data_IF_828669077643
#
_entry.id   IF_828669077643
#
_cell.length_a   1.000
_cell.length_b   1.000
_cell.length_c   1.000
_cell.angle_alpha   90.00
_cell.angle_beta   90.00
_cell.angle_gamma   90.00
#
_symmetry.space_group_name_H-M   'P 1'
#
loop_
_entity.id
_entity.type
_entity.pdbx_description
1 polymer ?
#
# COMPACT_ATOMS: atom_id res chain seq x y z
N UNK A 1 -13.73 74.51 16.31
CA UNK A 1 -14.34 73.64 14.35
C UNK A 1 -15.49 72.85 15.00
N UNK A 2 -16.43 72.76 14.29
CA UNK A 2 -17.71 71.80 14.55
C UNK A 2 -17.69 70.60 13.31
N UNK A 3 -16.99 69.46 13.80
CA UNK A 3 -16.79 68.22 12.96
C UNK A 3 -18.29 67.89 12.85
N UNK A 4 -18.45 67.84 11.57
CA UNK A 4 -19.92 67.26 10.84
C UNK A 4 -20.05 65.87 10.91
N UNK A 5 -20.54 65.50 12.12
CA UNK A 5 -21.08 64.06 12.87
C UNK A 5 -21.78 63.23 11.62
N UNK A 6 -22.66 64.06 10.69
CA UNK A 6 -23.05 63.27 9.81
C UNK A 6 -22.55 62.64 8.75
N UNK A 7 -21.55 62.80 8.51
CA UNK A 7 -19.77 63.10 7.53
C UNK A 7 -19.47 61.86 8.07
N UNK A 8 -18.93 61.71 9.21
CA UNK A 8 -17.99 60.83 9.69
C UNK A 8 -18.96 59.10 9.80
N UNK A 9 -19.96 58.92 9.93
CA UNK A 9 -20.49 57.42 10.02
C UNK A 9 -20.24 56.95 9.00
N UNK A 10 -20.81 57.34 7.58
CA UNK A 10 -20.22 56.58 6.30
C UNK A 10 -19.09 56.72 6.04
N UNK A 11 -18.13 57.57 6.71
CA UNK A 11 -16.51 57.12 6.17
C UNK A 11 -16.07 56.29 6.78
N UNK A 12 -16.59 56.24 8.23
CA UNK A 12 -15.79 55.00 9.15
C UNK A 12 -16.52 53.47 8.55
N UNK A 13 -18.09 53.38 8.02
CA UNK A 13 -18.57 52.27 7.62
C UNK A 13 -17.74 51.69 6.56
N UNK A 14 -17.32 53.13 5.88
CA UNK A 14 -16.58 52.52 4.52
C UNK A 14 -14.97 52.28 4.38
N UNK A 15 -14.19 52.31 5.50
CA UNK A 15 -13.21 52.38 6.14
C UNK A 15 -12.91 51.22 7.02
N UNK A 16 -13.87 50.73 7.50
CA UNK A 16 -14.21 49.50 8.58
C UNK A 16 -14.38 48.41 7.35
N UNK A 17 -15.34 48.55 6.36
CA UNK A 17 -15.27 47.51 5.35
C UNK A 17 -14.42 46.92 4.19
N UNK A 18 -12.91 48.25 3.96
CA UNK A 18 -11.95 48.64 3.10
C UNK A 18 -11.35 47.42 3.95
N UNK A 19 -11.45 47.31 5.74
CA UNK A 19 -10.45 46.96 6.68
C UNK A 19 -10.94 45.34 6.42
N UNK A 20 -11.76 44.83 6.48
CA UNK A 20 -12.33 43.55 6.50
C UNK A 20 -12.43 43.32 5.22
N UNK A 21 -11.94 43.46 3.66
CA UNK A 21 -11.74 43.14 2.88
C UNK A 21 -10.43 42.91 2.28
N UNK A 22 -9.33 44.35 3.24
CA UNK A 22 -8.00 43.72 3.21
C UNK A 22 -7.55 42.21 3.86
N UNK A 23 -8.47 42.16 4.86
CA UNK A 23 -8.02 40.90 6.10
C UNK A 23 -8.51 39.81 5.36
N UNK A 24 -9.43 39.68 4.65
CA UNK A 24 -9.76 38.30 4.14
C UNK A 24 -9.03 38.15 2.75
N UNK A 25 -8.11 39.43 2.15
CA UNK A 25 -7.30 39.47 0.80
C UNK A 25 -6.09 38.57 1.19
N UNK A 26 -5.87 39.02 2.72
CA UNK A 26 -4.22 38.77 3.48
C UNK A 26 -4.79 37.55 3.63
N UNK A 27 -5.78 36.95 4.18
CA UNK A 27 -6.13 35.43 4.62
C UNK A 27 -6.18 34.89 3.51
N UNK A 28 -6.79 35.11 1.98
CA UNK A 28 -6.79 33.98 1.39
C UNK A 28 -5.47 33.96 0.26
N UNK A 29 -4.52 35.07 0.19
CA UNK A 29 -3.72 34.74 0.31
C UNK A 29 -2.64 34.27 1.11
N UNK A 30 -2.26 34.07 2.33
CA UNK A 30 -1.65 33.10 3.25
C UNK A 30 -1.64 31.65 2.70
N UNK A 31 -3.32 31.30 2.84
CA UNK A 31 -3.66 29.96 2.36
C UNK A 31 -3.27 29.48 0.89
N UNK A 32 -3.03 30.65 0.49
CA UNK A 32 -2.78 29.87 -1.22
C UNK A 32 -1.34 29.86 -0.79
N UNK A 33 -0.29 30.81 0.18
CA UNK A 33 0.91 30.33 -0.17
C UNK A 33 1.37 28.87 0.62
N UNK A 34 0.64 28.83 1.54
CA UNK A 34 0.65 27.58 2.61
C UNK A 34 0.49 26.38 1.55
N UNK A 35 -0.66 26.27 0.98
CA UNK A 35 -0.58 25.49 0.08
C UNK A 35 0.03 24.99 -0.85
N UNK A 36 0.77 25.94 -1.38
CA UNK A 36 2.05 25.96 -2.55
C UNK A 36 3.50 25.38 -2.09
N UNK A 37 3.57 25.91 -0.83
CA UNK A 37 4.38 25.85 -0.03
C UNK A 37 4.91 24.37 0.30
N UNK A 38 3.71 24.05 0.95
CA UNK A 38 3.51 22.35 1.18
C UNK A 38 4.27 21.52 0.48
N UNK A 39 3.70 21.58 -1.00
CA UNK A 39 4.29 20.67 -2.06
C UNK A 39 5.62 21.52 -2.64
N UNK A 40 5.72 22.36 -2.48
CA UNK A 40 7.30 22.81 -2.69
C UNK A 40 8.00 22.18 -2.49
N UNK A 41 8.21 22.64 -0.78
CA UNK A 41 9.05 21.92 0.26
C UNK A 41 9.13 20.54 0.61
N UNK A 42 8.22 19.76 0.01
CA UNK A 42 7.89 18.53 -0.21
C UNK A 42 8.83 18.08 -0.82
N UNK A 43 9.05 18.42 -2.54
CA UNK A 43 9.49 17.85 -3.91
C UNK A 43 10.97 18.95 -3.80
N UNK A 44 11.84 20.21 -3.14
CA UNK A 44 12.63 19.90 -2.78
C UNK A 44 13.56 19.35 -1.92
N UNK A 45 13.11 18.64 -1.07
CA UNK A 45 13.63 17.62 -0.08
C UNK A 45 13.23 16.51 -0.50
N UNK A 46 12.57 15.77 -1.47
CA UNK A 46 12.67 14.50 -2.24
C UNK A 46 13.66 14.09 -3.30
N UNK A 47 13.79 15.49 -3.79
CA UNK A 47 14.84 15.41 -5.17
C UNK A 47 16.15 15.94 -4.62
N UNK A 48 16.44 16.47 -3.54
CA UNK A 48 17.56 16.60 -2.83
C UNK A 48 18.42 15.16 -2.26
N UNK A 49 17.84 14.09 -2.20
CA UNK A 49 18.01 12.89 -1.43
C UNK A 49 17.84 11.87 -2.29
N UNK A 50 18.60 11.88 -3.64
CA UNK A 50 18.56 10.46 -5.06
C UNK A 50 18.74 8.99 -3.73
N UNK A 51 19.30 8.97 -3.17
CA UNK A 51 19.56 7.89 -2.43
C UNK A 51 18.27 7.55 -1.60
N UNK A 52 17.48 7.76 -1.02
CA UNK A 52 15.96 7.73 -0.35
C UNK A 52 14.90 7.94 -1.33
N UNK A 53 15.48 7.80 -3.07
CA UNK A 53 14.40 8.10 -3.49
C UNK A 53 13.85 6.10 -4.16
N UNK A 54 13.90 5.37 -2.73
CA UNK A 54 13.66 4.35 -3.29
C UNK A 54 12.15 4.01 -3.27
N UNK A 55 11.52 3.08 -4.17
CA UNK A 55 10.30 2.45 -4.45
C UNK A 55 9.83 2.05 -3.34
N UNK A 56 8.33 1.87 -3.05
CA UNK A 56 7.74 1.95 -1.14
C UNK A 56 8.53 3.42 -0.69
N UNK A 57 8.97 3.94 -0.61
CA UNK A 57 8.79 5.01 0.53
C UNK A 57 8.14 6.31 0.78
N UNK A 58 7.03 5.97 1.09
CA UNK A 58 5.93 7.09 1.62
C UNK A 58 6.14 7.64 2.83
N UNK A 59 6.13 9.53 2.87
CA UNK A 59 6.22 10.31 3.67
C UNK A 59 5.85 10.17 4.80
N UNK A 60 6.21 9.81 6.25
CA UNK A 60 5.14 9.77 7.27
C UNK A 60 4.66 10.95 7.83
N UNK A 61 3.91 11.13 8.73
CA UNK A 61 3.40 12.01 9.57
C UNK A 61 2.52 13.18 8.73
N UNK A 62 3.07 14.22 9.24
CA UNK A 62 2.10 15.86 8.98
C UNK A 62 1.78 15.76 7.29
N UNK A 63 2.46 15.35 6.35
CA UNK A 63 2.25 14.97 4.97
C UNK A 63 1.11 15.03 4.56
N UNK A 64 0.46 13.78 5.25
CA UNK A 64 -0.95 12.93 4.62
C UNK A 64 -2.05 13.32 5.38
N UNK A 65 -3.10 13.57 4.83
CA UNK A 65 -4.15 13.65 5.92
C UNK A 65 -4.63 12.44 6.38
N UNK A 66 -4.64 12.40 7.72
CA UNK A 66 -5.03 11.10 8.82
C UNK A 66 -5.59 9.82 8.29
N UNK A 67 -6.66 10.42 7.42
CA UNK A 67 -7.45 9.42 6.45
C UNK A 67 -6.35 8.84 5.18
N UNK A 68 -5.82 9.48 4.73
CA UNK A 68 -4.69 9.03 3.74
C UNK A 68 -3.93 8.10 4.44
N UNK A 69 -3.31 8.85 5.70
CA UNK A 69 -2.01 7.63 6.08
C UNK A 69 -2.85 6.88 6.99
N UNK A 70 -4.19 6.50 7.28
CA UNK A 70 -4.90 5.82 7.25
C UNK A 70 -4.77 4.36 6.51
N UNK A 71 -5.06 4.58 5.14
CA UNK A 71 -5.58 3.62 4.50
C UNK A 71 -3.46 3.68 4.06
N UNK A 72 -3.03 4.24 3.80
CA UNK A 72 -1.45 3.69 3.74
C UNK A 72 -1.05 2.79 4.52
N UNK A 73 -1.18 2.85 5.99
CA UNK A 73 -0.45 2.32 7.01
C UNK A 73 -1.27 0.93 6.67
N UNK A 74 -2.53 1.06 6.90
CA UNK A 74 -3.52 -0.62 6.21
C UNK A 74 -3.08 -1.29 5.21
N UNK A 75 -2.23 -0.78 3.94
CA UNK A 75 -1.77 -1.02 2.99
C UNK A 75 -0.61 -1.97 3.39
N UNK A 76 -0.04 -1.19 4.00
CA UNK A 76 1.49 -1.62 4.69
C UNK A 76 1.49 -3.16 5.37
N UNK A 77 0.46 -2.59 6.68
CA UNK A 77 -0.23 -4.13 7.15
C UNK A 77 -0.94 -5.22 6.66
N UNK A 78 -1.28 -5.03 5.42
CA UNK A 78 -2.09 -5.96 4.51
C UNK A 78 -0.64 -6.86 3.59
N UNK A 79 0.10 -5.85 3.30
CA UNK A 79 1.19 -6.19 2.71
C UNK A 79 1.88 -7.50 3.54
N UNK A 80 2.34 -6.76 4.86
CA UNK A 80 3.27 -7.25 5.45
C UNK A 80 2.77 -8.84 5.96
N UNK A 81 1.27 -8.72 6.41
CA UNK A 81 0.67 -9.63 6.78
C UNK A 81 -0.07 -10.88 6.31
N UNK A 82 -0.57 -10.90 5.16
CA UNK A 82 -1.63 -11.08 4.09
C UNK A 82 -1.34 -11.39 2.79
N UNK A 83 0.28 -10.58 2.37
CA UNK A 83 0.47 -10.80 0.88
C UNK A 83 0.99 -12.43 0.77
N UNK A 84 0.51 -13.11 -0.10
CA UNK A 84 0.68 -14.28 -1.01
C UNK A 84 1.51 -14.53 -2.24
N UNK A 85 2.12 -13.74 -2.27
CA UNK A 85 2.77 -13.62 -3.56
C UNK A 85 4.53 -13.24 -2.78
N UNK A 86 5.21 -13.30 -3.96
CA UNK A 86 6.57 -12.92 -3.33
C UNK A 86 7.11 -11.98 -4.19
N UNK A 87 6.37 -11.24 -5.18
CA UNK A 87 6.28 -10.20 -5.23
C UNK A 87 6.14 -8.33 -4.45
N UNK A 88 7.17 -7.32 -4.41
CA UNK A 88 7.20 -6.75 -3.82
C UNK A 88 5.87 -6.27 -3.44
N UNK A 89 5.16 -6.08 -2.21
CA UNK A 89 3.75 -5.66 -1.60
C UNK A 89 3.95 -4.07 -0.97
N UNK A 90 3.05 -3.34 -1.84
CA UNK A 90 3.04 -2.31 -1.17
C UNK A 90 2.72 -1.11 -2.17
N UNK A 91 2.02 -0.45 -1.45
CA UNK A 91 1.66 0.86 -2.93
C UNK A 91 3.16 1.90 -2.71
N UNK A 92 3.37 1.96 -4.52
CA UNK A 92 4.93 2.30 -5.03
C UNK A 92 5.44 1.81 -4.57
N UNK A 93 5.72 -0.10 -4.50
CA UNK A 93 6.51 -1.28 -5.24
C UNK A 93 7.11 -1.19 -5.96
N UNK A 94 6.60 -0.41 -6.75
CA UNK A 94 6.64 -0.69 -8.22
C UNK A 94 7.22 0.81 -9.05
N UNK A 95 7.13 2.10 -7.97
CA UNK A 95 7.91 3.19 -8.59
C UNK A 95 7.73 4.30 -7.63
N UNK A 96 8.38 5.47 -7.99
CA UNK A 96 8.26 6.17 -7.25
C UNK A 96 7.01 7.01 -7.53
N UNK A 97 5.92 6.73 -6.33
CA UNK A 97 4.93 7.30 -6.70
C UNK A 97 4.23 8.98 -6.80
N UNK A 98 5.78 9.84 -6.18
CA UNK A 98 5.54 11.24 -6.44
C UNK A 98 6.47 11.48 -7.47
N UNK A 99 7.01 10.76 -8.75
CA UNK A 99 7.21 11.05 -9.79
C UNK A 99 6.49 10.66 -10.94
N UNK A 100 5.77 9.30 -10.72
CA UNK A 100 4.89 8.74 -11.99
C UNK A 100 5.73 7.91 -12.44
N UNK A 101 7.10 6.87 -11.65
CA UNK A 101 8.27 7.03 -12.69
C UNK A 101 8.25 5.36 -11.89
N UNK A 102 9.09 4.44 -12.90
CA UNK A 102 9.79 3.92 -12.27
C UNK A 102 11.50 4.24 -11.99
N UNK A 103 12.17 4.84 -12.73
CA UNK A 103 13.16 4.86 -13.62
C UNK A 103 13.21 6.77 -13.58
N UNK A 104 14.59 7.09 -13.03
CA UNK A 104 14.53 8.69 -13.01
C UNK A 104 15.79 8.91 -13.69
N UNK A 105 16.35 10.22 -14.77
CA UNK A 105 17.60 10.66 -14.78
C UNK A 105 18.40 10.52 -13.43
N UNK A 106 19.66 9.66 -13.95
CA UNK A 106 20.50 9.65 -12.56
C UNK A 106 21.23 11.23 -12.02
N UNK A 107 20.79 12.25 -12.58
CA UNK A 107 21.07 13.69 -12.83
C UNK A 107 19.93 14.52 -12.27
N UNK A 108 19.02 14.00 -11.86
CA UNK A 108 17.41 14.43 -11.68
C UNK A 108 17.85 15.23 -10.25
N UNK A 109 17.67 16.77 -10.44
CA UNK A 109 17.53 17.30 -9.27
C UNK A 109 15.94 18.54 -8.89
N UNK A 110 15.92 19.29 -8.22
CA UNK A 110 15.16 20.33 -8.18
C UNK A 110 15.01 21.24 -8.97
N UNK A 111 15.99 21.65 -9.67
CA UNK A 111 16.06 22.66 -11.08
C UNK A 111 16.32 21.90 -12.05
N UNK A 112 16.68 20.68 -12.41
CA UNK A 112 16.84 20.30 -13.53
C UNK A 112 15.60 19.60 -14.18
N UNK A 113 14.82 19.17 -12.78
CA UNK A 113 13.19 19.02 -12.93
C UNK A 113 12.51 20.02 -13.65
N UNK A 114 12.62 20.83 -13.64
CA UNK A 114 11.97 22.51 -14.07
C UNK A 114 10.57 22.24 -13.47
N UNK A 115 11.14 21.93 -11.94
CA UNK A 115 9.87 22.53 -11.25
C UNK A 115 9.13 23.70 -11.28
N UNK A 116 7.73 23.33 -11.45
CA UNK A 116 6.47 24.27 -11.40
C UNK A 116 5.12 23.80 -10.13
N UNK A 117 4.82 24.67 -9.76
CA UNK A 117 3.64 24.25 -8.37
C UNK A 117 2.73 25.89 -8.94
N UNK A 118 1.62 25.57 -8.75
CA UNK A 118 0.28 25.94 -9.06
C UNK A 118 -1.07 25.40 -8.64
N UNK A 119 -1.95 26.71 -8.69
CA UNK A 119 -3.24 26.29 -7.95
C UNK A 119 -4.30 25.81 -9.01
N UNK A 120 -4.62 24.59 -8.92
CA UNK A 120 -6.05 24.34 -10.27
C UNK A 120 -7.26 24.36 -9.50
N UNK A 121 -7.43 24.73 -8.12
CA UNK A 121 -8.59 24.68 -7.77
C UNK A 121 -8.48 25.32 -6.17
N UNK A 122 -9.42 25.46 -5.67
CA UNK A 122 -9.33 25.70 -3.42
C UNK A 122 -8.70 25.07 -3.19
N UNK A 123 -8.66 23.49 -3.16
CA UNK A 123 -8.00 22.55 -2.22
C UNK A 123 -7.72 21.71 -3.58
N UNK A 124 -6.79 22.28 -4.75
CA UNK A 124 -6.17 21.48 -5.48
C UNK A 124 -4.63 22.33 -5.94
N UNK A 125 -3.95 21.73 -5.72
CA UNK A 125 -2.33 21.94 -6.11
C UNK A 125 -1.95 21.57 -7.42
N UNK A 126 -1.35 21.90 -8.15
CA UNK A 126 -0.66 21.13 -9.71
C UNK A 126 0.72 21.31 -9.45
N UNK A 127 1.62 20.03 -9.89
CA UNK A 127 2.61 20.16 -9.81
C UNK A 127 3.37 19.73 -10.87
N UNK A 128 4.04 20.39 -11.76
CA UNK A 128 4.69 20.09 -13.12
C UNK A 128 6.14 19.62 -13.15
N UNK A 129 6.83 19.06 -13.60
CA UNK A 129 8.10 18.35 -14.15
C UNK A 129 8.35 17.72 -14.92
N UNK A 130 9.77 17.25 -15.24
CA UNK A 130 10.15 16.50 -16.07
C UNK A 130 11.39 15.65 -15.13
N UNK A 131 11.20 14.17 -15.30
CA UNK A 131 11.28 13.52 -14.79
C UNK A 131 13.19 13.05 -15.84
N UNK A 132 13.36 13.24 -16.82
CA UNK A 132 14.37 13.26 -17.90
C UNK A 132 14.30 14.26 -18.69
N UNK A 133 15.27 15.64 -18.13
CA UNK A 133 15.21 16.77 -18.56
C UNK A 133 15.91 17.03 -19.96
N UNK A 134 17.36 15.50 -19.96
CA UNK A 134 17.58 15.61 -21.48
C UNK A 134 16.38 14.97 -22.45
N UNK A 135 15.54 14.16 -22.13
CA UNK A 135 15.00 13.62 -23.31
C UNK A 135 13.66 14.30 -23.74
N UNK A 136 13.34 15.69 -23.43
CA UNK A 136 12.30 16.38 -24.25
C UNK A 136 10.93 15.70 -23.12
N UNK A 137 9.46 16.36 -23.94
CA UNK A 137 8.32 16.53 -23.04
C UNK A 137 8.10 15.62 -22.50
N UNK A 138 8.50 14.51 -23.12
CA UNK A 138 7.74 12.70 -22.93
C UNK A 138 7.79 12.48 -21.90
N UNK A 139 9.17 13.27 -21.00
CA UNK A 139 8.89 12.93 -19.49
C UNK A 139 8.48 14.03 -18.67
N UNK A 140 7.55 14.88 -19.57
CA UNK A 140 7.06 15.96 -18.67
C UNK A 140 5.97 15.09 -17.62
N UNK A 141 5.64 15.55 -16.48
CA UNK A 141 4.95 14.98 -15.28
C UNK A 141 4.20 15.90 -15.43
N UNK A 142 2.68 15.62 -14.50
CA UNK A 142 1.67 16.21 -13.77
C UNK A 142 0.88 15.38 -12.94
N UNK A 143 1.12 16.27 -11.75
CA UNK A 143 0.56 15.28 -10.15
C UNK A 143 -0.30 16.43 -10.06
N UNK A 144 -1.52 16.19 -9.12
CA UNK A 144 -2.84 17.02 -8.38
C UNK A 144 -3.24 16.86 -7.53
N UNK A 145 -2.81 17.52 -6.25
CA UNK A 145 -2.68 17.33 -5.04
C UNK A 145 -3.85 17.51 -4.55
N UNK A 146 -4.93 16.70 -4.00
CA UNK A 146 -5.85 16.90 -2.82
C UNK A 146 -5.63 17.38 -1.99
N UNK A 147 -6.01 18.65 -1.54
CA UNK A 147 -5.87 19.08 -0.30
C UNK A 147 -7.40 19.21 1.07
N UNK A 148 -6.63 18.82 2.49
CA UNK A 148 -7.64 19.08 3.17
C UNK A 148 -6.58 19.90 4.38
N UNK A 149 -7.74 20.84 5.21
CA UNK A 149 -7.42 21.67 5.89
C UNK A 149 -7.32 20.71 7.33
N UNK A 150 -6.66 20.64 7.96
CA UNK A 150 -6.80 19.74 9.57
C UNK A 150 -6.03 20.97 10.56
N UNK A 151 -6.22 20.74 11.54
CA UNK A 151 -5.74 21.01 12.77
C UNK A 151 -4.38 21.66 12.84
N UNK A 152 -3.56 20.96 12.23
CA UNK A 152 -2.29 21.12 12.07
C UNK A 152 -1.70 22.11 10.79
N UNK A 153 -2.61 22.10 9.79
CA UNK A 153 -2.36 22.67 8.48
C UNK A 153 -2.66 21.51 7.49
N UNK A 154 -2.81 22.05 6.31
CA UNK A 154 -2.88 21.66 5.09
C UNK A 154 -2.07 20.16 5.00
N UNK A 155 -2.65 19.29 4.69
CA UNK A 155 -2.75 18.09 4.08
C UNK A 155 -2.79 17.53 2.68
N UNK A 156 -2.07 16.84 2.25
CA UNK A 156 -2.83 16.19 0.73
C UNK A 156 -3.36 14.46 1.50
N UNK A 157 -4.80 15.02 0.52
CA UNK A 157 -5.70 13.82 1.00
C UNK A 157 -6.21 12.94 -0.26
N UNK A 158 -5.53 13.14 -1.49
CA UNK A 158 -5.07 12.50 -3.06
C UNK A 158 -4.12 13.15 -3.65
N UNK A 159 -3.61 12.04 -4.39
CA UNK A 159 -2.93 12.47 -5.60
C UNK A 159 -3.23 11.85 -7.01
N UNK A 160 -3.82 12.70 -8.15
CA UNK A 160 -4.57 12.70 -9.10
C UNK A 160 -3.45 12.32 -10.47
N UNK A 161 -3.04 11.35 -10.84
CA UNK A 161 -2.23 11.19 -11.79
C UNK A 161 -2.66 11.58 -13.19
N UNK A 162 -2.22 10.81 -14.25
CA UNK A 162 -2.40 11.34 -15.81
C UNK A 162 -3.45 10.17 -15.89
N UNK A 163 -4.12 9.97 -16.81
CA UNK A 163 -5.68 9.10 -17.17
C UNK A 163 -6.40 8.96 -16.17
N UNK A 164 -6.89 10.03 -15.19
CA UNK A 164 -8.10 9.55 -13.97
C UNK A 164 -7.52 8.51 -13.21
N UNK A 165 -6.37 8.69 -12.82
CA UNK A 165 -5.93 7.46 -11.65
C UNK A 165 -5.60 8.61 -10.04
N UNK A 166 -5.80 7.68 -9.43
CA UNK A 166 -6.14 8.45 -7.30
C UNK A 166 -5.14 7.35 -6.74
N UNK A 167 -4.42 8.12 -6.39
CA UNK A 167 -3.67 7.30 -4.94
C UNK A 167 -4.57 6.59 -4.08
N UNK A 168 -5.54 7.03 -4.06
CA UNK A 168 -6.76 6.71 -2.83
C UNK A 168 -7.14 5.81 -3.29
N UNK A 169 -7.82 5.75 -4.61
CA UNK A 169 -8.64 4.31 -5.42
C UNK A 169 -7.32 3.38 -5.51
N UNK A 170 -6.28 3.93 -5.59
CA UNK A 170 -5.24 2.41 -6.47
C UNK A 170 -4.76 2.08 -4.54
N UNK A 171 -4.48 2.24 -3.47
CA UNK A 171 -4.66 1.98 -2.50
C UNK A 171 -5.53 0.89 -2.18
N UNK A 172 -7.02 1.63 -1.74
CA UNK A 172 -8.17 0.56 -1.97
C UNK A 172 -8.14 -0.17 -2.59
N UNK A 173 -7.79 -0.60 -4.29
CA UNK A 173 -8.24 -1.43 -5.28
C UNK A 173 -6.85 -2.45 -4.59
N UNK A 174 -6.20 -2.04 -3.98
CA UNK A 174 -4.90 -2.60 -4.03
C UNK A 174 -4.71 -3.41 -2.59
N UNK A 175 -5.40 -2.72 -1.61
CA UNK A 175 -6.00 -3.55 -0.29
C UNK A 175 -7.36 -4.85 -0.71
N UNK A 176 -8.08 -4.12 -1.76
CA UNK A 176 -9.24 -5.09 -1.86
C UNK A 176 -8.61 -7.00 -2.68
N UNK A 177 -7.57 -6.09 -3.62
CA UNK A 177 -6.84 -7.63 -4.47
C UNK A 177 -5.99 -8.29 -3.36
N UNK A 178 -5.36 -8.00 -2.11
CA UNK A 178 -4.42 -8.76 -1.14
C UNK A 178 -5.39 -9.03 -0.41
N UNK A 179 -6.71 -9.22 0.15
CA UNK A 179 -7.57 -9.83 1.12
C UNK A 179 -8.20 -10.71 0.00
N UNK A 180 -8.58 -10.32 -1.43
CA UNK A 180 -9.11 -11.29 -2.04
C UNK A 180 -8.02 -12.66 -2.32
N UNK A 181 -7.09 -12.53 -2.81
CA UNK A 181 -5.86 -13.13 -2.61
C UNK A 181 -5.85 -14.12 -1.59
N UNK A 182 -5.91 -13.50 -0.41
CA UNK A 182 -5.51 -14.29 1.17
C UNK A 182 -7.05 -14.72 1.37
N UNK A 183 -7.84 -14.42 0.60
CA UNK A 183 -9.40 -15.19 1.01
C UNK A 183 -9.59 -16.79 -0.34
N UNK A 184 -8.91 -16.78 -1.18
CA UNK A 184 -8.47 -17.75 -2.51
C UNK A 184 -7.73 -18.90 -2.00
N UNK A 185 -8.32 -20.04 -1.10
CA UNK A 185 -7.81 -21.30 -0.92
C UNK A 185 -6.88 -21.69 -2.46
N UNK A 186 -7.46 -21.33 -3.39
CA UNK A 186 -6.49 -21.84 -4.48
C UNK A 186 -5.61 -21.36 -4.91
N UNK A 187 -5.06 -19.93 -4.62
CA UNK A 187 -4.40 -18.70 -4.58
C UNK A 187 -3.44 -19.05 -3.34
N UNK A 188 -3.55 -19.15 -2.24
CA UNK A 188 -3.13 -19.33 -1.06
C UNK A 188 -2.36 -20.54 -1.44
N UNK A 189 -2.79 -21.98 -1.64
CA UNK A 189 -2.69 -23.17 -1.70
C UNK A 189 -1.22 -23.43 -2.73
N UNK A 190 -1.79 -22.78 -4.07
CA UNK A 190 -0.75 -22.63 -4.73
C UNK A 190 0.58 -22.02 -4.50
N UNK A 191 0.43 -21.19 -4.30
CA UNK A 191 1.76 -20.56 -3.58
C UNK A 191 2.65 -21.52 -2.44
N UNK A 192 2.09 -22.42 -1.40
CA UNK A 192 2.06 -23.05 -1.02
C UNK A 192 3.14 -24.09 -1.13
N UNK A 193 2.11 -24.84 -2.19
CA UNK A 193 2.90 -26.03 -3.12
C UNK A 193 4.10 -25.74 -3.97
N UNK A 194 4.14 -24.71 -4.81
CA UNK A 194 5.13 -23.85 -5.17
C UNK A 194 5.86 -23.79 -4.48
N UNK A 195 6.07 -23.32 -3.60
CA UNK A 195 7.65 -23.28 -2.53
C UNK A 195 7.88 -24.83 -2.01
N UNK A 196 6.91 -25.52 -1.59
CA UNK A 196 7.42 -27.06 -1.64
C UNK A 196 7.95 -27.45 -2.49
N UNK A 197 7.94 -26.70 -3.69
CA UNK A 197 8.29 -28.22 -4.83
C UNK A 197 9.76 -27.43 -5.16
N UNK A 198 10.11 -26.17 -4.73
CA UNK A 198 11.43 -25.32 -4.38
C UNK A 198 12.10 -25.55 -3.24
N UNK A 199 13.23 -26.64 -3.05
CA UNK A 199 14.17 -27.34 -1.75
C UNK A 199 14.90 -25.69 -1.30
N UNK A 200 15.31 -25.10 -2.34
CA UNK A 200 15.57 -23.81 -1.88
C UNK A 200 14.63 -22.65 -1.60
N UNK A 201 13.24 -22.54 -1.29
CA UNK A 201 12.26 -21.81 -0.79
C UNK A 201 11.66 -22.34 0.09
N UNK A 202 11.98 -23.55 0.89
CA UNK A 202 10.96 -24.14 1.76
C UNK A 202 10.54 -23.26 3.36
N UNK A 203 11.56 -22.50 3.90
CA UNK A 203 11.35 -21.17 4.61
C UNK A 203 10.33 -20.21 3.90
N UNK A 204 9.91 -20.07 2.84
CA UNK A 204 9.32 -19.29 2.62
C UNK A 204 7.67 -19.88 2.67
N UNK A 205 7.48 -20.87 2.61
CA UNK A 205 6.25 -21.75 2.89
C UNK A 205 5.70 -21.62 4.57
N UNK A 206 6.58 -21.22 5.52
CA UNK A 206 6.65 -21.11 6.65
C UNK A 206 6.13 -19.51 7.12
N UNK A 207 6.08 -18.96 5.95
CA UNK A 207 5.10 -17.48 6.43
C UNK A 207 3.36 -17.77 5.86
N UNK A 208 3.05 -19.58 5.44
CA UNK A 208 1.46 -19.49 5.12
C UNK A 208 1.49 -20.71 6.65
N UNK A 209 2.19 -20.65 7.84
CA UNK A 209 1.63 -21.56 8.70
C UNK A 209 1.51 -20.31 9.85
N UNK A 210 0.50 -20.71 10.26
CA UNK A 210 -0.49 -20.46 11.80
C UNK A 210 0.29 -21.60 12.47
N UNK A 211 0.80 -20.47 14.12
CA UNK A 211 1.79 -21.33 14.64
C UNK A 211 0.97 -20.83 16.17
N UNK A 212 1.03 -22.19 16.92
CA UNK A 212 1.80 -23.45 16.74
C UNK A 212 1.09 -24.44 15.83
N UNK A 213 1.37 -24.97 14.88
CA UNK A 213 1.05 -25.57 13.93
C UNK A 213 0.60 -27.09 14.25
N UNK A 214 -0.18 -28.16 13.71
CA UNK A 214 0.18 -29.70 14.15
C UNK A 214 0.75 -30.41 13.30
N UNK A 215 1.80 -31.05 13.61
CA UNK A 215 2.41 -31.70 12.58
C UNK A 215 2.05 -33.13 13.41
N UNK A 216 0.81 -34.29 11.83
CA UNK A 216 1.31 -35.40 12.56
C UNK A 216 2.58 -36.28 11.67
N UNK A 217 3.13 -37.36 12.26
CA UNK A 217 4.02 -38.56 11.23
C UNK A 217 3.51 -39.45 10.75
N UNK A 218 4.11 -39.94 9.99
CA UNK A 218 3.56 -40.81 9.04
C UNK A 218 2.85 -42.46 10.17
N UNK A 219 2.68 -42.46 11.57
CA UNK A 219 2.49 -43.36 12.46
C UNK A 219 1.10 -42.24 12.89
N UNK A 220 0.94 -41.33 12.32
CA UNK A 220 -0.02 -40.79 13.00
C UNK A 220 -0.32 -40.24 14.37
N UNK A 221 1.12 -39.63 14.87
CA UNK A 221 1.46 -39.27 16.23
C UNK A 221 1.44 -37.54 15.58
N UNK A 222 0.97 -37.02 16.53
CA UNK A 222 0.89 -35.59 16.33
C UNK A 222 1.39 -34.96 17.84
N UNK A 223 1.99 -33.99 17.06
CA UNK A 223 2.39 -32.53 17.98
C UNK A 223 2.73 -31.51 17.62
N UNK A 224 2.28 -30.12 18.14
CA UNK A 224 2.02 -29.08 18.07
C UNK A 224 3.54 -28.51 17.75
N UNK A 225 3.77 -28.08 16.85
CA UNK A 225 5.33 -27.49 16.48
C UNK A 225 5.18 -25.82 16.62
N UNK A 226 6.44 -24.95 17.05
CA UNK A 226 6.98 -23.97 17.14
C UNK A 226 7.17 -23.45 15.53
N UNK A 227 7.67 -21.77 15.38
CA UNK A 227 8.21 -21.78 13.93
C UNK A 227 9.77 -22.40 13.89
N UNK A 228 10.20 -22.18 15.56
CA UNK A 228 11.60 -22.56 15.08
C UNK A 228 11.99 -23.83 15.57
N UNK A 229 10.98 -24.86 15.66
CA UNK A 229 11.21 -26.23 15.50
C UNK A 229 11.87 -27.09 14.72
N UNK A 230 12.78 -27.30 14.46
CA UNK A 230 13.70 -28.14 13.82
C UNK A 230 12.47 -29.50 13.25
N UNK A 231 11.95 -29.88 13.48
CA UNK A 231 10.97 -31.03 13.24
C UNK A 231 9.91 -30.34 11.96
N UNK A 232 9.69 -28.89 11.88
CA UNK A 232 8.89 -28.41 11.39
C UNK A 232 9.72 -28.34 9.84
N UNK A 233 10.78 -27.92 9.86
CA UNK A 233 11.61 -27.79 8.60
C UNK A 233 11.71 -29.78 7.82
N UNK A 234 11.87 -30.69 8.88
CA UNK A 234 12.60 -32.30 7.88
C UNK A 234 10.63 -32.74 7.35
N UNK A 235 9.06 -31.73 8.46
CA UNK A 235 8.22 -32.47 8.12
C UNK A 235 7.99 -31.54 6.75
N UNK A 236 8.38 -30.32 6.28
CA UNK A 236 8.19 -29.56 5.07
C UNK A 236 9.12 -30.13 3.83
N UNK A 237 10.13 -30.31 4.21
CA UNK A 237 11.77 -31.38 3.56
C UNK A 237 10.91 -33.31 2.98
N UNK A 238 10.31 -33.25 3.77
CA UNK A 238 9.65 -34.95 3.45
C UNK A 238 8.26 -34.31 2.28
N UNK A 239 7.73 -33.49 2.92
CA UNK A 239 6.71 -32.81 1.61
C UNK A 239 6.92 -32.60 0.39
N UNK A 240 8.22 -31.94 0.38
CA UNK A 240 8.75 -31.45 -1.14
C UNK A 240 9.06 -33.18 -1.71
N UNK A 241 9.90 -33.78 -1.05
CA UNK A 241 10.68 -35.36 -1.57
C UNK A 241 9.23 -35.92 -2.15
N UNK A 242 7.71 -35.61 -1.57
CA UNK A 242 6.75 -36.57 -1.50
C UNK A 242 5.78 -36.38 -3.02
N UNK A 243 6.12 -35.11 -4.05
CA UNK A 243 6.00 -34.81 -5.38
C UNK A 243 4.66 -33.99 -4.79
N UNK A 244 4.26 -33.67 -3.36
CA UNK A 244 2.97 -33.05 -3.01
C UNK A 244 2.00 -31.97 -4.17
N UNK A 245 3.35 -31.51 -5.19
CA UNK A 245 2.31 -30.46 -6.04
C UNK A 245 1.90 -31.40 -7.51
N UNK A 246 1.95 -33.09 -7.25
CA UNK A 246 0.55 -32.99 -8.69
C UNK A 246 -0.39 -33.33 -8.13
N UNK A 247 -1.10 -32.88 -7.28
CA UNK A 247 -2.45 -32.93 -6.63
C UNK A 247 -3.35 -31.75 -7.58
N UNK A 248 -4.83 -32.31 -7.84
CA UNK A 248 -5.79 -30.80 -8.35
C UNK A 248 -5.94 -30.00 -7.11
N UNK A 249 -5.46 -28.81 -7.43
CA UNK A 249 -5.95 -27.72 -6.36
C UNK A 249 -7.86 -27.16 -6.67
N UNK A 250 -7.87 -26.41 -5.76
CA UNK A 250 -9.45 -26.70 -5.50
C UNK A 250 -9.55 -25.45 -6.31
N UNK A 251 -10.29 -25.16 -7.59
CA UNK A 251 -10.86 -24.09 -8.24
C UNK A 251 -10.66 -22.73 -7.73
N UNK A 252 -10.30 -21.76 -8.31
CA UNK A 252 -10.34 -19.89 -7.83
C UNK A 252 -12.19 -20.37 -8.21
N UNK A 253 -12.40 -19.55 -5.77
CA UNK A 253 -13.64 -19.67 -5.76
C UNK A 253 -14.55 -20.83 -5.48
N UNK A 254 -13.85 -21.64 -5.86
CA UNK A 254 -14.88 -23.17 -5.67
C UNK A 254 -15.01 -23.14 -3.99
N UNK A 255 -14.28 -22.59 -3.17
CA UNK A 255 -13.98 -23.28 -1.54
C UNK A 255 -14.40 -21.42 -1.08
N UNK A 256 -15.78 -21.32 -0.79
CA UNK A 256 -15.96 -19.95 -0.08
C UNK A 256 -15.17 -20.05 1.75
N UNK A 257 -14.74 -18.71 1.61
CA UNK A 257 -14.08 -18.43 3.21
C UNK A 257 -15.00 -18.03 4.44
N UNK A 258 -14.80 -19.13 5.54
CA UNK A 258 -15.79 -18.36 6.01
C UNK A 258 -14.66 -19.16 7.57
N UNK A 259 -14.88 -18.26 8.52
CA UNK A 259 -13.88 -18.27 10.22
C UNK A 259 -14.17 -19.71 10.98
N UNK A 260 -13.20 -20.25 10.33
CA UNK A 260 -12.73 -21.68 11.57
C UNK A 260 -13.09 -22.75 10.46
N UNK A 261 -13.02 -22.44 8.92
CA UNK A 261 -13.52 -23.45 8.34
C UNK A 261 -12.22 -24.11 7.93
N UNK A 262 -12.11 -25.64 7.93
CA UNK A 262 -10.82 -26.42 7.55
C UNK A 262 -11.31 -27.10 5.91
N UNK A 263 -10.04 -26.81 5.33
CA UNK A 263 -10.19 -27.52 4.00
C UNK A 263 -8.71 -28.27 4.01
N UNK A 264 -8.72 -29.47 4.18
CA UNK A 264 -7.64 -30.69 3.55
C UNK A 264 -7.38 -30.68 2.05
N UNK A 265 -6.18 -30.03 1.73
CA UNK A 265 -4.99 -30.62 0.44
C UNK A 265 -4.22 -31.52 0.62
N UNK A 266 -3.99 -32.72 0.10
CA UNK A 266 -3.20 -33.07 0.35
C UNK A 266 -3.03 -33.43 2.23
N UNK A 267 -1.40 -33.40 2.27
CA UNK A 267 -0.95 -33.49 3.83
C UNK A 267 -1.60 -32.45 4.52
N UNK A 268 -1.93 -31.63 3.67
CA UNK A 268 -2.16 -30.17 4.63
C UNK A 268 -3.67 -29.65 4.88
N UNK A 269 -3.78 -29.25 6.12
CA UNK A 269 -5.25 -29.01 6.21
C UNK A 269 -5.01 -27.35 6.54
N UNK A 270 -5.58 -26.75 5.62
CA UNK A 270 -5.74 -24.85 5.99
C UNK A 270 -7.24 -24.97 6.65
N UNK A 271 -6.92 -24.31 7.29
CA UNK A 271 -8.00 -22.91 7.97
C UNK A 271 -7.92 -21.74 7.60
N UNK A 272 -9.08 -21.06 7.44
CA UNK A 272 -9.32 -19.91 7.25
C UNK A 272 -9.33 -19.05 8.44
N UNK A 273 -8.70 -18.38 8.83
CA UNK A 273 -8.92 -17.27 10.38
C UNK A 273 -7.85 -16.39 9.88
N UNK A 274 -8.25 -14.96 10.54
CA UNK A 274 -7.64 -13.84 10.09
C UNK A 274 -7.79 -13.19 8.82
N UNK A 275 -9.06 -13.33 8.03
CA UNK A 275 -9.44 -13.21 6.55
C UNK A 275 -8.77 -13.78 5.95
N UNK A 276 -7.63 -14.85 5.77
CA UNK A 276 -7.13 -15.51 5.32
C UNK A 276 -6.84 -17.36 5.58
N UNK A 277 -6.68 -17.84 5.25
CA UNK A 277 -6.12 -19.56 4.95
C UNK A 277 -4.69 -19.39 4.94
N UNK A 278 -5.06 -20.25 6.36
CA UNK A 278 -3.04 -21.04 6.80
C UNK A 278 -3.34 -22.15 7.07
N UNK A 279 -2.29 -22.36 6.85
CA UNK A 279 -1.64 -24.11 7.09
C UNK A 279 -1.90 -24.46 8.39
N UNK A 280 -2.64 -25.24 9.12
CA UNK A 280 -2.82 -25.43 10.42
C UNK A 280 -1.92 -26.86 10.86
N UNK A 281 -2.60 -27.77 9.89
CA UNK A 281 -2.28 -28.96 10.49
C UNK A 281 -1.19 -29.52 9.07
N UNK A 282 -0.10 -30.29 9.45
CA UNK A 282 0.56 -31.22 8.20
C UNK A 282 0.31 -32.33 8.89
N UNK A 283 -0.15 -33.32 7.91
CA UNK A 283 -0.57 -35.00 8.28
C UNK A 283 0.19 -35.59 6.71
N UNK A 284 1.67 -36.48 7.50
CA UNK A 284 2.53 -36.84 6.68
C UNK A 284 1.84 -38.42 6.23
N UNK A 285 0.81 -38.92 6.95
CA UNK A 285 0.23 -40.37 6.23
C UNK A 285 -0.74 -39.96 5.52
N UNK A 286 -0.89 -38.25 5.02
CA UNK A 286 -1.66 -37.93 3.71
C UNK A 286 -0.48 -38.23 2.79
N UNK A 287 0.65 -37.96 2.72
CA UNK A 287 1.66 -37.88 1.52
C UNK A 287 1.78 -39.21 0.76
N UNK A 288 1.85 -40.25 0.92
CA UNK A 288 1.47 -41.37 0.68
C UNK A 288 0.92 -41.68 -0.12
N UNK A 289 -0.44 -41.13 0.00
CA UNK A 289 -1.63 -42.22 -0.26
C UNK A 289 -1.56 -41.63 -1.69
N UNK A 290 -2.69 -42.18 -2.38
CA UNK A 290 -3.29 -41.90 -4.18
C UNK A 290 -4.82 -40.80 -3.28
N UNK A 291 -4.89 -39.61 -4.19
CA UNK A 291 -6.50 -38.92 -4.07
C UNK A 291 -7.40 -39.51 -3.76
N UNK A 292 -8.02 -39.84 -3.26
CA UNK A 292 -9.17 -40.24 -2.72
C UNK A 292 -10.57 -39.89 -4.01
N UNK A 293 -11.23 -40.89 -4.53
CA UNK A 293 -11.72 -40.44 -5.59
C UNK A 293 -13.00 -39.49 -4.93
N UNK A 294 -13.45 -38.41 -5.73
CA UNK A 294 -14.14 -37.21 -5.39
C UNK A 294 -15.62 -37.95 -5.38
N UNK A 295 -15.92 -37.48 -4.19
CA UNK A 295 -17.44 -37.73 -4.32
C UNK A 295 -18.37 -36.97 -5.00
#
# INVERSE_FOLDING_TARGET
>A
MKINRKRLVPLGVGLFAFAILALMADIAWSVRQQQLDLITNFYKDHLARPETRQASQLPSGSFFSRDLEALVDANLQLCDSLSRGDDVCGYGADGDVFLDAQEVAPTLDFERAHFKVERAGDNVVEASFNIHPDMGSAYDRLIRFVLVDETDGWRVDDMLYSQGRSMRQELQKENANILARARDLSDTAGWVFNYLRNQDMLDRAVRFIAFPVQVCDPYGVCAAMKRDDMRLMQALDALADSGAGATALPKPGEVVAGEGKVVAINALDFTFQNKAWWVTKIDLRRSSSPPPPNP
#
